data_IF_145710544371
#
_entry.id   IF_145710544371
#
_cell.length_a   1.000
_cell.length_b   1.000
_cell.length_c   1.000
_cell.angle_alpha   90.00
_cell.angle_beta   90.00
_cell.angle_gamma   90.00
#
_symmetry.space_group_name_H-M   'P 1'
#
loop_
_entity.id
_entity.type
_entity.pdbx_description
1 polymer ?
#
# COMPACT_ATOMS: atom_id res chain seq x y z
N UNK A 1 11.54 -3.00 -71.12
CA UNK A 1 11.88 -2.42 -69.65
C UNK A 1 11.68 -1.20 -69.13
N UNK A 2 11.13 -0.28 -69.54
CA UNK A 2 10.69 0.74 -68.87
C UNK A 2 9.78 0.60 -67.95
N UNK A 3 8.65 -0.21 -68.40
CA UNK A 3 7.25 -0.23 -68.02
C UNK A 3 7.37 -0.66 -66.64
N UNK A 4 8.55 -2.12 -66.75
CA UNK A 4 8.80 -2.42 -65.15
C UNK A 4 9.02 -1.72 -64.15
N UNK A 5 10.13 -0.54 -64.76
CA UNK A 5 11.05 0.35 -64.35
C UNK A 5 10.09 1.23 -63.51
N UNK A 6 8.55 2.08 -63.95
CA UNK A 6 7.54 2.66 -63.83
C UNK A 6 6.57 2.03 -62.46
N UNK A 7 6.79 0.75 -62.07
CA UNK A 7 6.08 -0.39 -61.45
C UNK A 7 6.66 -0.12 -60.09
N UNK A 8 8.26 -0.71 -60.31
CA UNK A 8 8.78 -0.64 -59.25
C UNK A 8 9.02 0.52 -58.28
N UNK A 9 9.76 1.76 -59.66
CA UNK A 9 9.45 2.98 -58.64
C UNK A 9 8.06 3.40 -57.69
N UNK A 10 6.77 3.25 -58.52
CA UNK A 10 5.96 3.14 -57.73
C UNK A 10 5.68 2.49 -56.79
N UNK A 11 6.01 1.02 -56.71
CA UNK A 11 5.68 0.31 -55.68
C UNK A 11 6.87 0.72 -54.25
N UNK A 12 8.14 1.45 -54.59
CA UNK A 12 9.12 1.93 -53.43
C UNK A 12 8.46 2.93 -53.00
N UNK A 13 7.97 4.02 -53.89
CA UNK A 13 7.38 5.17 -52.78
C UNK A 13 6.22 4.93 -51.54
N UNK A 14 5.40 3.87 -52.47
CA UNK A 14 4.29 3.57 -51.26
C UNK A 14 4.70 2.59 -49.94
N UNK A 15 5.50 2.09 -50.65
CA UNK A 15 6.36 1.55 -49.40
C UNK A 15 7.30 2.47 -48.31
N UNK A 16 7.76 2.74 -48.96
CA UNK A 16 7.97 4.50 -48.28
C UNK A 16 7.37 5.42 -47.36
N UNK A 17 6.26 5.42 -48.02
CA UNK A 17 5.59 6.33 -47.39
C UNK A 17 4.55 5.76 -46.46
N UNK A 18 4.80 4.14 -46.52
CA UNK A 18 4.05 3.34 -44.79
C UNK A 18 4.56 3.26 -43.98
N UNK A 19 6.28 3.08 -44.52
CA UNK A 19 7.05 3.12 -43.20
C UNK A 19 7.33 4.28 -43.04
N UNK A 20 7.27 5.85 -43.61
CA UNK A 20 7.73 7.10 -42.81
C UNK A 20 6.17 6.86 -42.20
N UNK A 21 5.52 6.70 -42.32
CA UNK A 21 3.89 6.96 -41.66
C UNK A 21 3.30 5.85 -40.28
N UNK A 22 4.15 4.62 -40.26
CA UNK A 22 4.39 3.92 -38.95
C UNK A 22 5.61 4.72 -37.93
N UNK A 23 6.62 4.67 -38.87
CA UNK A 23 7.30 5.32 -38.16
C UNK A 23 7.20 6.70 -37.53
N UNK A 24 6.18 7.64 -37.91
CA UNK A 24 5.52 8.97 -37.20
C UNK A 24 4.83 8.71 -35.78
N UNK A 25 3.56 7.61 -36.28
CA UNK A 25 2.89 7.10 -35.51
C UNK A 25 3.59 6.22 -33.99
N UNK A 26 4.52 5.82 -34.58
CA UNK A 26 5.55 5.16 -33.15
C UNK A 26 6.01 6.22 -32.75
N UNK A 27 6.49 7.05 -32.95
CA UNK A 27 7.04 8.48 -32.22
C UNK A 27 5.86 9.11 -31.20
N UNK A 28 5.31 9.73 -32.06
CA UNK A 28 4.26 10.00 -30.95
C UNK A 28 3.23 9.55 -29.37
N UNK A 29 3.14 8.00 -29.88
CA UNK A 29 2.82 7.45 -28.72
C UNK A 29 4.08 7.29 -27.89
N UNK A 30 5.58 7.20 -28.15
CA UNK A 30 6.37 7.55 -27.76
C UNK A 30 6.82 8.41 -26.39
N UNK A 31 6.38 9.33 -26.84
CA UNK A 31 6.83 11.30 -26.43
C UNK A 31 5.19 11.56 -25.66
N UNK A 32 4.19 10.90 -25.59
CA UNK A 32 2.94 11.01 -24.46
C UNK A 32 2.28 10.49 -23.49
N UNK A 33 3.31 9.30 -23.76
CA UNK A 33 3.83 8.05 -22.89
C UNK A 33 4.70 8.20 -21.53
N UNK A 34 6.22 9.44 -22.13
CA UNK A 34 7.02 9.66 -21.57
C UNK A 34 7.09 10.88 -20.50
N UNK A 35 5.99 11.68 -21.30
CA UNK A 35 5.24 12.62 -19.97
C UNK A 35 4.70 12.54 -18.97
N UNK A 36 3.56 11.29 -19.20
CA UNK A 36 2.87 11.13 -18.15
C UNK A 36 3.75 9.45 -17.53
N UNK A 37 4.67 9.12 -17.60
CA UNK A 37 5.60 8.42 -16.63
C UNK A 37 6.71 9.37 -15.70
N UNK A 38 7.20 10.34 -16.45
CA UNK A 38 7.67 11.13 -15.68
C UNK A 38 6.79 11.84 -14.36
N UNK A 39 6.07 12.20 -14.66
CA UNK A 39 4.60 12.51 -13.52
C UNK A 39 4.53 11.78 -12.48
N UNK A 40 4.44 10.20 -12.68
CA UNK A 40 4.66 9.47 -11.71
C UNK A 40 5.58 9.08 -11.08
N UNK A 41 6.66 9.05 -11.78
CA UNK A 41 7.71 8.69 -10.88
C UNK A 41 8.48 9.77 -9.95
N UNK A 42 8.07 11.06 -10.40
CA UNK A 42 7.99 12.36 -9.09
C UNK A 42 7.19 12.23 -7.99
N UNK A 43 5.70 11.93 -8.29
CA UNK A 43 4.73 11.34 -7.28
C UNK A 43 4.81 11.02 -6.56
N UNK A 44 5.78 9.69 -6.92
CA UNK A 44 6.36 8.32 -6.27
C UNK A 44 7.38 8.71 -4.78
N UNK A 45 7.94 9.13 -5.87
CA UNK A 45 9.35 9.74 -5.06
C UNK A 45 9.25 10.38 -3.67
N UNK A 46 7.79 11.92 -4.01
CA UNK A 46 7.35 12.35 -3.37
C UNK A 46 6.51 11.97 -1.87
N UNK A 47 6.02 11.27 -2.56
CA UNK A 47 5.20 10.22 -2.00
C UNK A 47 6.07 9.38 -0.76
N UNK A 48 6.81 8.73 -1.45
CA UNK A 48 7.94 7.43 -0.68
C UNK A 48 8.55 8.68 0.53
N UNK A 49 9.26 10.03 -0.01
CA UNK A 49 9.22 10.64 1.34
C UNK A 49 9.07 10.88 2.66
N UNK A 50 7.47 11.65 1.65
CA UNK A 50 6.66 11.90 2.63
C UNK A 50 5.75 10.81 3.55
N UNK A 51 5.85 9.71 3.20
CA UNK A 51 5.79 8.59 3.98
C UNK A 51 6.41 7.75 4.69
N UNK A 52 8.26 8.08 4.76
CA UNK A 52 8.67 8.13 5.58
C UNK A 52 8.79 9.24 6.42
N UNK A 53 9.09 10.55 6.63
CA UNK A 53 8.66 11.53 7.20
C UNK A 53 7.28 11.28 8.57
N UNK A 54 6.48 10.61 7.77
CA UNK A 54 5.12 10.27 8.47
C UNK A 54 5.53 9.10 9.16
N UNK A 55 5.78 8.29 8.55
CA UNK A 55 6.32 7.12 9.25
C UNK A 55 6.86 7.12 10.46
N UNK A 56 7.86 7.82 10.24
CA UNK A 56 9.24 8.62 11.29
C UNK A 56 8.27 9.34 12.73
N UNK A 57 7.28 10.53 11.97
CA UNK A 57 6.15 11.12 13.28
C UNK A 57 5.11 10.48 13.88
N UNK A 58 5.15 8.75 12.72
CA UNK A 58 4.18 7.72 13.73
C UNK A 58 4.56 7.13 14.29
N UNK A 59 6.11 6.83 14.33
CA UNK A 59 6.98 6.51 15.13
C UNK A 59 7.44 6.75 16.64
N UNK A 60 7.55 8.30 16.67
CA UNK A 60 7.58 9.12 17.34
C UNK A 60 6.23 9.36 18.44
N UNK A 61 4.98 9.52 18.12
CA UNK A 61 3.89 9.21 18.43
C UNK A 61 3.39 8.22 18.92
N UNK A 62 4.22 7.07 18.54
CA UNK A 62 4.05 5.63 19.08
C UNK A 62 5.03 5.84 20.31
N UNK A 63 5.87 6.24 20.14
CA UNK A 63 7.19 5.94 21.27
C UNK A 63 6.83 6.86 22.44
N UNK A 64 6.01 8.15 22.35
CA UNK A 64 5.54 9.33 23.24
C UNK A 64 4.26 8.16 24.02
N UNK A 65 3.04 7.71 23.21
CA UNK A 65 2.20 7.33 23.81
C UNK A 65 2.77 5.92 24.32
N UNK A 66 3.85 4.87 23.89
CA UNK A 66 4.19 3.99 24.86
C UNK A 66 5.35 4.07 25.93
N UNK A 67 5.25 5.40 26.09
CA UNK A 67 6.22 5.96 27.39
C UNK A 67 5.49 6.42 28.68
N UNK A 68 4.00 6.72 28.35
CA UNK A 68 3.50 6.55 29.62
C UNK A 68 2.89 5.42 29.91
N UNK A 69 2.93 4.21 29.34
CA UNK A 69 3.27 3.02 29.28
C UNK A 69 4.26 2.29 30.64
N UNK A 70 5.67 2.95 30.23
CA UNK A 70 7.33 2.73 30.05
C UNK A 70 7.53 3.13 31.26
N UNK A 71 6.78 2.75 32.69
CA UNK A 71 7.17 3.33 33.94
C UNK A 71 9.52 2.52 33.86
N UNK A 72 9.94 3.76 34.18
CA UNK A 72 11.42 3.18 33.84
C UNK A 72 11.62 2.08 34.26
N UNK A 73 12.25 1.28 33.47
CA UNK A 73 13.00 -0.07 33.07
C UNK A 73 13.31 -0.38 31.53
N UNK A 74 14.65 0.14 31.37
CA UNK A 74 15.23 -0.20 29.72
C UNK A 74 14.61 -0.91 28.59
N UNK A 75 14.95 -0.37 27.97
CA UNK A 75 14.92 -0.52 26.40
C UNK A 75 15.55 -2.01 26.36
N UNK A 76 14.60 -2.87 25.75
CA UNK A 76 15.05 -4.05 24.86
C UNK A 76 14.78 -3.99 23.34
N UNK A 77 15.66 -4.26 23.19
CA UNK A 77 16.87 -4.35 21.95
C UNK A 77 15.47 -4.88 21.07
N UNK A 78 14.98 -4.88 20.05
CA UNK A 78 14.30 -6.12 18.76
C UNK A 78 13.87 -7.29 19.58
N UNK A 79 12.76 -6.89 20.03
CA UNK A 79 11.70 -7.97 20.31
C UNK A 79 11.19 -8.22 18.74
N UNK A 80 11.13 -9.61 18.76
CA UNK A 80 10.81 -10.26 17.36
C UNK A 80 8.88 -10.47 17.56
N UNK A 81 8.56 -9.40 16.18
CA UNK A 81 7.45 -9.53 16.10
C UNK A 81 6.57 -10.95 15.45
N UNK A 82 5.82 -11.55 16.42
CA UNK A 82 5.35 -12.56 16.23
C UNK A 82 4.45 -12.78 14.68
N UNK A 83 4.32 -13.75 14.09
CA UNK A 83 3.74 -13.92 12.55
C UNK A 83 2.66 -13.11 12.61
N UNK A 84 1.86 -13.13 13.80
CA UNK A 84 0.35 -12.58 13.50
C UNK A 84 0.54 -10.98 14.04
N UNK A 85 1.13 -10.15 14.46
CA UNK A 85 1.92 -8.85 14.59
C UNK A 85 2.46 -8.84 13.85
N UNK A 86 3.06 -9.17 13.05
CA UNK A 86 3.96 -8.58 11.73
C UNK A 86 2.89 -8.47 10.62
N UNK A 87 1.92 -9.58 9.76
CA UNK A 87 0.67 -9.60 9.59
C UNK A 87 -0.38 -8.29 9.69
N UNK A 88 -0.94 -7.55 11.39
CA UNK A 88 -1.08 -6.94 11.68
C UNK A 88 -1.01 -5.86 11.31
N UNK A 89 0.29 -5.52 11.31
CA UNK A 89 1.10 -4.26 11.15
C UNK A 89 1.57 -4.17 9.70
N UNK A 90 1.36 -4.35 8.86
CA UNK A 90 1.72 -4.43 7.33
C UNK A 90 0.10 -4.43 6.89
N UNK A 91 -1.29 -4.71 7.57
CA UNK A 91 -2.08 -4.91 6.98
C UNK A 91 -3.02 -3.79 7.43
N UNK A 92 -3.13 -2.94 8.38
CA UNK A 92 -3.64 -1.89 9.24
C UNK A 92 -4.05 -0.75 7.75
N UNK A 93 -3.75 -0.90 6.68
CA UNK A 93 -3.99 0.11 6.03
C UNK A 93 -5.19 0.34 5.06
N UNK A 94 -5.77 1.09 4.68
CA UNK A 94 -7.16 1.03 3.96
C UNK A 94 -7.20 2.58 3.00
N UNK A 95 -8.00 2.08 1.85
CA UNK A 95 -8.80 3.35 0.75
C UNK A 95 -9.78 3.58 1.33
N UNK A 96 -10.75 2.56 1.45
CA UNK A 96 -11.80 2.81 2.31
C UNK A 96 -12.34 1.96 3.01
N UNK A 97 -13.39 2.38 4.12
CA UNK A 97 -14.35 1.81 5.24
C UNK A 97 -14.76 0.57 4.90
N UNK A 98 -15.17 0.20 3.41
CA UNK A 98 -15.64 -1.15 2.83
C UNK A 98 -14.03 -2.11 2.93
N UNK A 99 -12.72 -1.42 3.27
CA UNK A 99 -11.58 -2.81 2.81
C UNK A 99 -11.40 -3.16 4.76
N UNK A 100 -11.81 -2.18 5.37
CA UNK A 100 -11.75 -3.02 6.46
C UNK A 100 -12.95 -3.51 7.32
N UNK A 101 -12.18 -4.77 8.36
CA UNK A 101 -12.82 -6.11 8.41
C UNK A 101 -12.45 -5.63 10.43
N UNK A 102 -13.45 -6.19 11.51
CA UNK A 102 -13.14 -6.78 11.95
C UNK A 102 -12.84 -8.18 12.26
N UNK A 103 -11.43 -8.41 13.07
CA UNK A 103 -10.80 -9.60 13.44
C UNK A 103 -10.29 -9.83 15.06
N UNK A 104 -11.19 -11.02 15.96
CA UNK A 104 -10.63 -11.35 16.85
C UNK A 104 -9.47 -12.01 16.92
N UNK A 105 -8.33 -11.56 17.38
CA UNK A 105 -7.15 -12.18 17.07
C UNK A 105 -7.02 -13.37 18.69
N UNK A 106 -6.42 -14.53 18.76
CA UNK A 106 -6.11 -15.60 19.66
C UNK A 106 -4.39 -15.61 20.04
N UNK A 107 -4.30 -14.19 21.02
CA UNK A 107 -3.10 -14.71 21.60
C UNK A 107 -2.87 -15.75 22.80
N UNK A 108 -2.19 -16.13 23.39
CA UNK A 108 -1.76 -17.35 24.73
C UNK A 108 -3.04 -17.07 25.97
N UNK A 109 -3.13 -15.55 26.37
CA UNK A 109 -3.56 -15.75 27.18
C UNK A 109 -4.70 -14.39 26.96
N UNK A 110 -5.43 -13.92 26.15
CA UNK A 110 -5.37 -12.91 25.15
C UNK A 110 -6.65 -13.12 24.32
N UNK A 111 -7.64 -12.43 24.33
CA UNK A 111 -8.22 -12.30 22.82
C UNK A 111 -8.45 -11.25 22.37
N UNK A 112 -7.94 -10.18 21.52
CA UNK A 112 -7.61 -8.90 21.15
C UNK A 112 -8.51 -8.86 19.87
N UNK A 113 -9.51 -7.87 19.79
CA UNK A 113 -9.77 -7.51 18.68
C UNK A 113 -9.00 -6.50 17.55
N UNK A 114 -9.17 -6.54 16.30
CA UNK A 114 -8.41 -5.45 15.73
C UNK A 114 -9.11 -5.04 14.51
N UNK A 115 -8.99 -4.05 13.96
CA UNK A 115 -9.65 -3.23 12.90
C UNK A 115 -8.66 -3.36 11.50
N UNK A 116 -8.76 -4.59 10.99
CA UNK A 116 -7.13 -4.68 9.81
C UNK A 116 -8.08 -4.87 8.13
N UNK A 117 -7.58 -4.71 7.33
CA UNK A 117 -8.10 -5.03 6.02
C UNK A 117 -8.45 -6.03 5.50
N UNK A 118 -9.12 -6.50 4.41
CA UNK A 118 -9.32 -7.46 4.34
C UNK A 118 -8.42 -9.11 3.97
N UNK A 119 -7.12 -8.38 3.26
CA UNK A 119 -6.14 -9.00 3.54
C UNK A 119 -5.31 -9.48 4.33
N UNK A 120 -5.15 -9.02 5.60
CA UNK A 120 -4.87 -9.62 6.20
C UNK A 120 -5.74 -10.22 7.74
N UNK A 121 -6.83 -9.82 7.73
CA UNK A 121 -8.26 -10.98 7.90
C UNK A 121 -7.72 -11.99 7.65
N UNK A 122 -7.83 -11.87 6.12
CA UNK A 122 -7.50 -13.82 5.41
C UNK A 122 -6.47 -14.07 5.78
N UNK A 123 -5.29 -13.71 5.90
CA UNK A 123 -3.86 -14.06 6.38
C UNK A 123 -4.05 -14.51 7.63
N UNK A 124 -4.38 -13.47 8.32
CA UNK A 124 -4.36 -14.08 9.92
C UNK A 124 -5.65 -15.43 10.32
N UNK A 125 -6.48 -15.55 9.50
CA UNK A 125 -7.17 -16.76 9.31
C UNK A 125 -6.50 -17.89 8.94
N UNK A 126 -5.30 -17.93 7.49
CA UNK A 126 -4.83 -18.51 7.59
C UNK A 126 -3.27 -18.93 8.42
N UNK A 127 -2.90 -18.22 9.34
CA UNK A 127 -1.73 -18.79 10.06
C UNK A 127 -2.33 -19.23 11.25
N UNK A 128 -1.17 -20.29 11.37
CA UNK A 128 -1.28 -21.29 12.92
C UNK A 128 -1.84 -19.95 14.13
N UNK A 129 -2.25 -20.83 15.47
CA UNK A 129 -2.62 -20.35 16.45
C UNK A 129 -1.20 -19.25 17.10
N UNK A 130 -1.04 -17.97 17.55
CA UNK A 130 0.18 -18.05 17.97
C UNK A 130 0.00 -17.77 19.56
N UNK A 131 0.74 -18.44 20.13
CA UNK A 131 0.89 -18.51 21.64
C UNK A 131 1.79 -17.58 22.46
N UNK A 132 2.08 -16.03 21.34
CA UNK A 132 2.81 -15.48 21.87
C UNK A 132 2.61 -14.50 23.04
N UNK A 133 2.77 -14.09 24.17
CA UNK A 133 1.85 -12.97 24.94
C UNK A 133 1.80 -12.10 24.85
N UNK A 134 1.29 -11.06 25.06
CA UNK A 134 0.83 -9.77 24.63
C UNK A 134 0.64 -9.20 26.05
N UNK A 135 1.15 -7.80 26.11
CA UNK A 135 0.93 -7.15 27.66
C UNK A 135 -0.60 -6.81 27.49
N UNK A 136 -1.40 -6.19 26.14
CA UNK A 136 -2.44 -5.45 26.77
C UNK A 136 -3.11 -5.06 25.12
N UNK A 137 -4.72 -5.90 25.15
CA UNK A 137 -4.94 -5.55 23.43
C UNK A 137 -5.42 -4.12 23.64
N UNK A 138 -5.50 -3.78 22.12
CA UNK A 138 -6.30 -1.92 22.05
C UNK A 138 -8.29 -1.72 22.25
N UNK A 139 -7.68 -0.73 23.30
CA UNK A 139 -9.69 -0.13 23.54
C UNK A 139 -10.17 0.24 22.08
N UNK A 140 -11.27 0.26 22.43
CA UNK A 140 -12.01 0.77 21.15
C UNK A 140 -13.61 1.34 21.90
N UNK A 141 -13.94 2.38 21.37
CA UNK A 141 -14.84 2.61 21.67
C UNK A 141 -16.42 1.91 21.62
N UNK A 142 -17.07 2.09 22.66
CA UNK A 142 -18.42 1.09 22.59
C UNK A 142 -19.40 1.38 21.77
N UNK A 143 -19.56 2.45 20.87
CA UNK A 143 -20.55 2.72 20.13
C UNK A 143 -19.64 3.20 18.96
N UNK A 144 -18.48 2.57 18.42
CA UNK A 144 -18.10 2.48 17.05
C UNK A 144 -18.29 1.52 16.25
N UNK A 145 -18.25 2.40 14.97
CA UNK A 145 -18.07 1.38 13.29
C UNK A 145 -16.95 1.36 12.82
N UNK A 146 -16.14 0.52 12.09
CA UNK A 146 -15.09 0.67 11.22
C UNK A 146 -15.75 1.45 10.69
N UNK A 147 -14.33 2.28 10.43
CA UNK A 147 -13.90 3.37 9.67
C UNK A 147 -11.94 3.14 9.01
N UNK A 148 -12.62 4.05 8.12
CA UNK A 148 -10.86 4.29 7.54
C UNK A 148 -10.50 5.68 7.57
N UNK A 149 -9.98 5.78 8.67
CA UNK A 149 -9.08 7.06 9.60
C UNK A 149 -7.42 7.05 8.91
N UNK A 150 -7.16 8.59 8.51
CA UNK A 150 -5.87 8.71 7.94
C UNK A 150 -5.18 7.49 7.46
N UNK A 151 -5.99 6.64 6.50
CA UNK A 151 -5.69 5.56 5.83
C UNK A 151 -5.49 4.43 6.67
N UNK A 152 -6.06 4.25 8.05
CA UNK A 152 -5.93 2.90 9.11
C UNK A 152 -7.23 2.48 8.81
N UNK A 153 -6.91 1.30 9.17
CA UNK A 153 -8.36 0.59 9.55
C UNK A 153 -8.48 0.93 11.33
N UNK A 154 -9.87 1.34 11.54
CA UNK A 154 -9.99 1.84 13.13
C UNK A 154 -11.34 2.14 13.50
N UNK A 155 -11.58 2.04 14.66
CA UNK A 155 -13.06 2.13 14.98
C UNK A 155 -13.31 3.33 15.61
N UNK A 156 -14.24 3.78 14.51
CA UNK A 156 -14.21 5.57 14.60
C UNK A 156 -15.58 5.72 15.46
N UNK A 157 -16.21 7.10 16.01
CA UNK A 157 -17.63 7.02 16.64
C UNK A 157 -18.24 7.30 15.22
N UNK A 158 -19.72 6.89 15.63
CA UNK A 158 -20.67 7.23 14.75
C UNK A 158 -21.26 8.59 14.12
N UNK A 159 -20.46 9.16 14.82
CA UNK A 159 -21.17 10.46 15.05
C UNK A 159 -20.59 11.51 14.19
N UNK A 160 -19.26 11.48 13.26
CA UNK A 160 -18.09 12.52 13.29
C UNK A 160 -18.16 12.14 11.41
#
# INVERSE_FOLDING_TARGET
MLKWLTITLIAVVVFATLLLGLGYLLKEHKITTIQLKQQLDQERADKKLKKKVEKEKRNTFIETSLADVVNKQSLPSKTAYSTKQKILIENLTCSSKVQCVFVEIQFADLHCPFAINKIGASLVAKTAEDMSKVGKCPRYPTNSQLSCLNNLCTYGDINN
#
